data_IF_696541482641
#
_entry.id   IF_696541482641
#
_cell.length_a   1.000
_cell.length_b   1.000
_cell.length_c   1.000
_cell.angle_alpha   90.00
_cell.angle_beta   90.00
_cell.angle_gamma   90.00
#
_symmetry.space_group_name_H-M   'P 1'
#
loop_
_entity.id
_entity.type
_entity.pdbx_description
1 polymer ?
#
# COMPACT_ATOMS: atom_id res chain seq x y z
N UNK A 1 19.78 -36.47 8.39
CA UNK A 1 20.77 -35.89 9.14
C UNK A 1 20.11 -35.17 10.90
N UNK A 2 20.56 -35.17 12.15
CA UNK A 2 19.33 -34.70 13.01
C UNK A 2 20.20 -33.36 12.95
N UNK A 3 19.65 -32.00 12.40
CA UNK A 3 20.38 -30.74 12.38
C UNK A 3 20.72 -30.77 14.26
N UNK A 4 22.05 -30.48 15.01
CA UNK A 4 22.11 -29.79 15.70
C UNK A 4 21.87 -28.07 16.15
N UNK A 5 20.94 -28.22 16.95
CA UNK A 5 20.59 -26.83 17.34
C UNK A 5 21.60 -26.19 18.00
N UNK A 6 22.19 -25.20 17.70
CA UNK A 6 23.41 -24.56 18.18
C UNK A 6 23.72 -24.01 19.39
N UNK A 7 24.56 -24.43 20.64
CA UNK A 7 24.87 -24.54 22.20
C UNK A 7 24.39 -22.51 22.52
N UNK A 8 23.15 -22.60 22.82
CA UNK A 8 22.64 -21.24 23.44
C UNK A 8 23.34 -21.04 24.92
N UNK A 9 24.22 -19.86 24.86
CA UNK A 9 25.17 -19.88 26.28
C UNK A 9 23.80 -19.51 27.54
N UNK A 10 24.45 -20.25 28.56
CA UNK A 10 23.73 -19.94 29.89
C UNK A 10 23.19 -18.51 30.21
N UNK A 11 24.29 -17.37 30.11
CA UNK A 11 23.79 -16.30 30.16
C UNK A 11 22.69 -15.45 29.24
N UNK A 12 22.85 -15.83 28.14
CA UNK A 12 21.56 -15.60 26.94
C UNK A 12 20.30 -16.19 27.40
N UNK A 13 20.09 -17.35 27.71
CA UNK A 13 19.27 -18.27 28.42
C UNK A 13 18.61 -17.55 29.37
N UNK A 14 19.44 -17.36 30.59
CA UNK A 14 18.95 -16.20 31.77
C UNK A 14 18.41 -14.59 31.56
N UNK A 15 19.05 -14.22 30.76
CA UNK A 15 18.35 -12.85 30.17
C UNK A 15 17.16 -12.87 29.53
N UNK A 16 17.08 -13.93 28.63
CA UNK A 16 16.23 -13.84 27.50
C UNK A 16 14.78 -14.40 27.96
N UNK A 17 15.09 -15.42 29.21
CA UNK A 17 14.06 -16.24 30.39
C UNK A 17 13.54 -15.23 31.27
N UNK A 18 14.30 -14.12 31.49
CA UNK A 18 13.99 -12.80 32.40
C UNK A 18 12.12 -12.31 32.31
N UNK A 19 11.94 -11.92 31.22
CA UNK A 19 10.75 -11.80 30.66
C UNK A 19 10.03 -12.82 30.24
N UNK A 20 10.02 -14.16 30.11
CA UNK A 20 9.40 -14.97 29.66
C UNK A 20 8.50 -14.81 28.31
N UNK A 21 7.27 -14.17 28.45
CA UNK A 21 6.86 -13.63 27.15
C UNK A 21 6.89 -11.95 27.38
N UNK A 22 7.26 -11.39 26.25
CA UNK A 22 6.84 -9.71 26.90
C UNK A 22 5.39 -9.25 26.02
N UNK A 23 4.96 -8.17 26.28
CA UNK A 23 3.91 -7.24 25.48
C UNK A 23 4.69 -6.43 24.46
N UNK A 24 3.96 -6.32 23.65
CA UNK A 24 4.07 -5.40 22.08
C UNK A 24 2.75 -4.55 21.98
N UNK A 25 2.51 -3.45 23.30
CA UNK A 25 1.79 -2.46 22.96
C UNK A 25 1.37 -1.79 21.67
N UNK A 26 -0.04 -2.06 21.59
CA UNK A 26 -0.27 -1.27 20.17
C UNK A 26 -1.17 -0.34 20.59
N UNK A 27 -1.55 1.00 20.46
CA UNK A 27 -1.71 2.31 20.69
C UNK A 27 -1.63 2.70 22.17
N UNK A 28 -0.75 2.34 22.78
CA UNK A 28 0.27 2.88 24.05
C UNK A 28 -0.72 2.18 25.39
N UNK A 29 -1.32 1.08 24.87
CA UNK A 29 -2.03 0.39 25.62
C UNK A 29 -1.29 -0.56 26.67
N UNK A 30 -1.38 -0.81 28.03
CA UNK A 30 -0.78 -1.78 28.67
C UNK A 30 -1.48 -2.78 29.78
N UNK A 31 -0.90 -3.87 29.66
CA UNK A 31 -1.30 -5.28 30.85
C UNK A 31 -0.99 -4.49 31.70
N UNK A 32 -2.03 -5.74 32.83
CA UNK A 32 -1.04 -5.52 34.31
C UNK A 32 -0.57 -6.44 34.06
N UNK A 33 0.75 -5.58 35.02
CA UNK A 33 1.82 -6.85 35.29
C UNK A 33 1.91 -7.89 36.33
N UNK A 34 1.15 -8.02 37.22
CA UNK A 34 0.70 -8.92 38.31
C UNK A 34 0.41 -10.49 37.93
N UNK A 35 0.40 -10.80 37.03
CA UNK A 35 -0.52 -12.15 36.37
C UNK A 35 1.49 -12.77 36.15
N UNK A 36 2.24 -11.60 35.34
CA UNK A 36 3.54 -11.94 35.06
C UNK A 36 4.62 -11.82 35.77
N UNK A 37 4.19 -11.10 37.47
CA UNK A 37 5.18 -11.20 38.76
C UNK A 37 4.78 -12.69 39.25
N UNK A 38 3.35 -12.79 39.07
CA UNK A 38 3.25 -14.64 39.86
C UNK A 38 3.51 -15.76 39.24
N UNK A 39 4.10 -15.44 38.31
CA UNK A 39 4.52 -16.81 37.39
C UNK A 39 3.62 -17.46 36.42
N UNK A 40 1.98 -16.58 36.45
CA UNK A 40 0.80 -17.13 35.27
C UNK A 40 1.16 -16.69 34.29
N UNK A 41 1.80 -17.33 33.37
CA UNK A 41 1.89 -16.62 32.04
C UNK A 41 1.14 -16.82 30.75
N UNK A 42 0.11 -17.75 31.29
CA UNK A 42 -0.89 -18.25 30.20
C UNK A 42 -2.21 -17.38 30.69
N UNK A 43 -2.17 -16.92 32.23
CA UNK A 43 -3.07 -15.64 32.40
C UNK A 43 -2.46 -14.35 32.11
N UNK A 44 -1.02 -14.19 32.15
CA UNK A 44 -1.05 -13.27 31.65
C UNK A 44 -1.13 -12.55 29.88
N UNK A 45 -0.94 -13.48 29.22
CA UNK A 45 -1.16 -13.51 27.57
C UNK A 45 -2.24 -13.33 27.59
N UNK A 46 -3.40 -14.06 28.32
CA UNK A 46 -4.83 -13.82 27.59
C UNK A 46 -5.35 -12.53 28.35
N UNK A 47 -4.60 -11.88 29.42
CA UNK A 47 -4.79 -10.31 29.60
C UNK A 47 -4.38 -9.48 28.20
N UNK A 48 -3.57 -9.86 28.16
CA UNK A 48 -2.67 -8.89 26.60
C UNK A 48 -3.50 -9.18 25.63
N UNK A 49 -4.10 -9.86 25.12
CA UNK A 49 -4.39 -10.62 23.93
C UNK A 49 -5.53 -9.73 24.26
N UNK A 50 -6.69 -9.95 25.31
CA UNK A 50 -7.78 -8.94 25.82
C UNK A 50 -7.53 -7.78 25.52
N UNK A 51 -6.38 -6.82 25.50
CA UNK A 51 -6.44 -5.85 25.61
C UNK A 51 -6.48 -5.59 24.21
N UNK A 52 -6.08 -6.69 23.40
CA UNK A 52 -5.60 -6.00 21.44
C UNK A 52 -4.88 -5.81 21.58
N UNK A 53 -3.62 -6.63 22.40
CA UNK A 53 -1.49 -6.08 22.22
C UNK A 53 -1.15 -7.69 21.61
N UNK A 54 0.06 -6.93 20.74
CA UNK A 54 0.57 -8.59 20.71
C UNK A 54 1.81 -8.91 21.71
N UNK A 55 2.59 -9.73 21.27
CA UNK A 55 3.52 -10.14 22.34
C UNK A 55 4.70 -10.67 21.08
N UNK A 56 5.38 -10.42 22.26
CA UNK A 56 7.03 -11.35 21.84
C UNK A 56 8.16 -11.86 22.64
N UNK A 57 9.18 -12.87 22.26
CA UNK A 57 10.05 -13.11 23.02
C UNK A 57 11.05 -12.85 23.21
N UNK A 58 11.42 -11.52 22.45
CA UNK A 58 12.93 -10.63 22.99
C UNK A 58 12.62 -10.26 23.66
N UNK A 59 13.87 -10.16 24.08
CA UNK A 59 14.11 -9.07 25.34
C UNK A 59 13.89 -7.77 25.09
N UNK A 60 14.38 -7.24 23.75
CA UNK A 60 14.07 -5.97 23.24
C UNK A 60 12.56 -5.72 22.27
N UNK A 61 11.41 -4.60 23.07
CA UNK A 61 10.54 -5.33 22.36
C UNK A 61 10.18 -4.15 21.51
N UNK A 62 10.11 -4.68 20.15
CA UNK A 62 9.72 -3.83 18.57
C UNK A 62 8.13 -2.45 18.97
N UNK A 63 8.56 -1.98 18.56
CA UNK A 63 7.71 -0.65 18.62
C UNK A 63 6.34 -1.06 17.28
N UNK A 64 5.15 -1.63 17.68
CA UNK A 64 3.81 -2.31 17.01
C UNK A 64 2.95 -0.74 16.96
N UNK A 65 2.61 -0.68 15.77
CA UNK A 65 1.86 0.75 15.44
C UNK A 65 1.74 0.25 13.71
N UNK A 66 0.25 0.55 13.22
CA UNK A 66 -0.05 1.29 11.21
C UNK A 66 1.53 1.68 10.96
N UNK A 67 2.11 2.63 11.59
CA UNK A 67 3.49 3.21 10.88
C UNK A 67 4.47 2.08 10.19
N UNK A 68 4.53 1.03 10.94
CA UNK A 68 5.16 0.15 11.13
C UNK A 68 4.70 -0.48 9.28
N UNK A 69 3.79 -0.65 8.68
CA UNK A 69 3.45 -1.34 7.55
C UNK A 69 4.08 -0.47 6.49
N UNK A 70 4.42 1.19 6.92
CA UNK A 70 4.90 1.75 5.43
C UNK A 70 6.24 1.33 5.87
N UNK A 71 6.91 1.31 6.76
CA UNK A 71 8.50 1.10 6.91
C UNK A 71 8.77 -0.05 6.96
N UNK A 72 9.29 -1.07 5.74
CA UNK A 72 9.75 -1.87 5.50
C UNK A 72 10.74 -2.68 6.24
N UNK A 73 11.70 -1.52 7.04
CA UNK A 73 12.86 -2.27 7.97
C UNK A 73 12.25 -2.24 9.29
N UNK A 74 11.26 -2.02 9.44
CA UNK A 74 9.95 -2.21 10.69
C UNK A 74 9.50 -2.58 10.86
N UNK A 75 8.58 -3.01 9.86
CA UNK A 75 8.11 -4.22 9.11
C UNK A 75 8.30 -5.98 9.14
N UNK A 76 9.52 -5.92 8.78
CA UNK A 76 10.71 -7.36 8.88
C UNK A 76 10.48 -8.06 10.26
N UNK A 77 10.95 -6.74 11.50
CA UNK A 77 11.40 -7.02 12.52
C UNK A 77 9.91 -7.94 13.59
N UNK A 78 8.64 -7.15 13.40
CA UNK A 78 7.41 -7.30 13.41
C UNK A 78 6.62 -8.51 12.98
N UNK A 79 6.91 -8.82 11.60
CA UNK A 79 6.42 -10.11 10.94
C UNK A 79 7.46 -11.13 11.49
N UNK A 80 8.57 -10.87 11.59
CA UNK A 80 9.70 -12.47 11.94
C UNK A 80 9.58 -12.36 13.11
N UNK A 81 9.33 -11.18 14.65
CA UNK A 81 9.09 -11.56 15.64
C UNK A 81 8.37 -11.31 16.57
N UNK A 82 7.59 -11.03 15.94
CA UNK A 82 6.00 -10.78 17.09
C UNK A 82 4.84 -11.92 16.50
N UNK A 83 4.18 -12.82 18.00
CA UNK A 83 2.61 -12.97 17.75
C UNK A 83 1.95 -11.61 17.43
N UNK A 84 0.59 -11.48 16.29
CA UNK A 84 0.16 -10.72 16.03
C UNK A 84 -1.18 -11.08 16.91
N UNK A 85 -1.57 -10.73 18.17
CA UNK A 85 -2.82 -10.64 18.90
C UNK A 85 -3.56 -9.63 19.01
N UNK A 86 -3.30 -8.62 18.14
CA UNK A 86 -3.98 -7.30 17.74
C UNK A 86 -5.74 -7.96 17.80
N UNK A 87 -6.66 -6.89 18.34
CA UNK A 87 -7.92 -7.27 18.21
C UNK A 87 -8.71 -6.78 16.91
N UNK A 88 -9.79 -7.25 16.57
CA UNK A 88 -10.44 -6.89 15.17
C UNK A 88 -10.74 -5.61 14.90
N UNK A 89 -10.81 -4.48 16.06
CA UNK A 89 -10.60 -2.94 15.61
C UNK A 89 -9.28 -2.77 14.94
N UNK A 90 -8.39 -3.28 15.47
CA UNK A 90 -6.76 -2.76 14.64
C UNK A 90 -6.84 -3.58 13.67
N UNK A 91 -7.12 -4.65 12.90
CA UNK A 91 -7.60 -5.06 11.86
C UNK A 91 -8.36 -4.56 10.66
N UNK A 92 -9.46 -3.98 11.11
CA UNK A 92 -10.44 -2.95 10.43
C UNK A 92 -9.77 -1.73 10.36
N UNK A 93 -8.86 -1.08 11.15
CA UNK A 93 -8.04 0.16 10.96
C UNK A 93 -6.72 0.08 10.28
N UNK A 94 -6.27 -0.80 10.15
CA UNK A 94 -5.19 -1.65 9.12
C UNK A 94 -5.83 -1.82 7.93
N UNK A 95 -6.59 -2.38 7.55
CA UNK A 95 -7.63 -2.55 6.20
C UNK A 95 -6.90 -0.66 5.71
N UNK A 96 -8.16 -0.06 6.13
CA UNK A 96 -8.36 0.96 5.76
C UNK A 96 -7.22 1.63 5.59
N UNK A 97 -6.07 1.90 6.31
CA UNK A 97 -5.07 2.29 6.24
C UNK A 97 -3.96 1.74 5.01
N UNK A 98 -4.12 0.19 4.41
CA UNK A 98 -3.68 -0.38 3.64
C UNK A 98 -3.97 0.03 2.31
N UNK A 99 -5.55 0.82 2.31
CA UNK A 99 -5.93 1.03 1.35
C UNK A 99 -5.09 2.41 0.19
N UNK A 100 -4.60 3.24 1.37
CA UNK A 100 -3.80 3.97 0.94
C UNK A 100 -2.41 3.91 -0.12
N UNK A 101 -1.53 2.90 0.24
CA UNK A 101 -0.62 1.97 -0.61
C UNK A 101 -0.66 2.05 -2.01
N UNK A 102 0.40 2.13 -2.39
CA UNK A 102 0.53 2.10 -3.31
C UNK A 102 0.95 0.38 -4.30
N UNK A 103 0.80 -0.54 -5.02
CA UNK A 103 0.67 -1.17 -5.86
C UNK A 103 2.11 -2.12 -5.24
N UNK A 104 3.42 -1.11 -5.19
CA UNK A 104 4.87 -2.02 -4.96
C UNK A 104 5.07 -2.04 -3.54
N UNK A 105 4.44 -1.18 -2.81
CA UNK A 105 4.60 -1.42 -1.38
C UNK A 105 3.48 -2.35 -0.58
N UNK A 106 2.37 -2.36 -1.43
CA UNK A 106 1.53 -4.01 -0.80
C UNK A 106 2.44 -5.45 -1.41
N UNK A 107 2.82 -5.19 -2.77
CA UNK A 107 3.58 -6.41 -3.07
C UNK A 107 4.84 -6.47 -1.97
N UNK A 108 5.66 -6.07 -1.75
CA UNK A 108 6.53 -5.92 -0.72
C UNK A 108 6.07 -6.55 0.50
N UNK A 109 4.76 -5.95 1.07
CA UNK A 109 4.40 -6.18 2.37
C UNK A 109 3.59 -7.64 2.27
N UNK A 110 3.05 -8.18 1.21
CA UNK A 110 2.74 -9.66 0.89
C UNK A 110 4.14 -10.60 0.27
N UNK A 111 4.72 -10.23 -0.14
CA UNK A 111 6.07 -10.94 -0.08
C UNK A 111 6.75 -10.98 1.71
N UNK A 112 6.49 -10.15 2.38
CA UNK A 112 7.22 -9.96 3.70
C UNK A 112 6.36 -11.32 4.60
N UNK A 113 4.91 -10.99 4.61
CA UNK A 113 4.06 -12.03 4.99
C UNK A 113 4.11 -13.78 4.32
N UNK A 114 4.23 -13.78 3.09
CA UNK A 114 4.36 -15.37 2.91
C UNK A 114 5.81 -15.95 2.93
N UNK A 115 6.74 -14.93 2.71
CA UNK A 115 8.29 -15.45 3.59
C UNK A 115 8.32 -16.02 5.25
N UNK A 116 7.56 -15.04 5.87
CA UNK A 116 7.19 -14.76 7.56
C UNK A 116 6.22 -15.45 7.85
N UNK A 117 5.32 -16.67 7.29
CA UNK A 117 4.05 -16.64 7.79
C UNK A 117 3.83 -16.92 9.37
N UNK A 118 4.90 -17.11 10.07
CA UNK A 118 4.55 -17.06 11.55
C UNK A 118 6.01 -16.26 12.41
N UNK A 119 5.84 -15.57 13.25
CA UNK A 119 7.12 -15.28 13.68
C UNK A 119 8.02 -16.78 14.74
N UNK A 120 9.22 -15.98 14.67
CA UNK A 120 10.40 -16.98 15.01
C UNK A 120 10.71 -18.57 14.05
N UNK A 121 10.35 -18.50 12.82
CA UNK A 121 10.23 -19.43 11.88
C UNK A 121 11.78 -19.02 11.04
N UNK A 122 11.93 -19.70 10.23
CA UNK A 122 13.42 -19.40 9.32
C UNK A 122 14.89 -18.76 9.77
N UNK A 123 14.61 -19.47 11.18
CA UNK A 123 16.00 -19.51 11.44
C UNK A 123 17.35 -20.12 11.17
N UNK A 124 18.29 -19.61 10.19
CA UNK A 124 19.46 -19.89 9.84
C UNK A 124 20.46 -21.31 10.12
N UNK A 125 20.19 -22.00 10.00
CA UNK A 125 21.61 -22.97 10.58
C UNK A 125 22.89 -22.28 10.88
N UNK A 126 23.25 -21.30 10.29
CA UNK A 126 24.21 -20.11 10.61
C UNK A 126 23.94 -19.09 11.55
N UNK A 127 22.51 -19.15 12.14
CA UNK A 127 22.36 -17.83 13.01
C UNK A 127 23.41 -17.78 14.15
N UNK A 128 23.91 -16.69 14.19
CA UNK A 128 24.90 -16.45 14.98
C UNK A 128 24.28 -15.85 16.51
N UNK A 129 23.05 -15.00 15.86
CA UNK A 129 22.40 -14.50 17.26
C UNK A 129 21.35 -15.74 18.61
N UNK A 130 22.23 -16.03 19.42
CA UNK A 130 22.11 -16.59 20.53
C UNK A 130 20.39 -16.67 21.05
N UNK A 131 20.32 -14.77 21.04
CA UNK A 131 18.73 -14.66 21.68
C UNK A 131 17.71 -15.58 20.58
N UNK A 132 17.87 -15.17 18.96
CA UNK A 132 17.26 -15.66 18.41
C UNK A 132 17.15 -17.10 18.23
N UNK A 133 18.24 -17.88 18.10
CA UNK A 133 18.16 -19.34 18.46
C UNK A 133 17.09 -19.92 19.28
N UNK A 134 17.21 -19.12 20.53
CA UNK A 134 16.88 -19.11 22.04
C UNK A 134 15.05 -19.12 21.86
N UNK A 135 14.74 -18.43 20.94
CA UNK A 135 13.39 -17.48 20.91
C UNK A 135 12.74 -18.35 19.95
N UNK A 136 13.53 -18.96 18.94
CA UNK A 136 12.47 -20.51 18.15
C UNK A 136 12.58 -21.44 19.34
N UNK A 137 13.55 -21.75 19.59
CA UNK A 137 13.71 -23.09 20.29
C UNK A 137 12.13 -22.89 21.40
N UNK A 138 12.10 -21.87 22.04
CA UNK A 138 11.01 -21.46 23.09
C UNK A 138 9.65 -21.55 22.21
N UNK A 139 9.71 -20.62 21.12
CA UNK A 139 8.48 -20.58 20.38
C UNK A 139 7.96 -22.16 20.09
N UNK A 140 8.59 -22.93 19.79
CA UNK A 140 8.45 -24.59 19.64
C UNK A 140 7.92 -25.13 21.02
N UNK A 141 8.56 -24.94 22.16
CA UNK A 141 8.16 -25.43 23.29
C UNK A 141 6.90 -25.08 23.87
N UNK A 142 6.59 -23.69 23.68
CA UNK A 142 4.96 -23.00 23.69
C UNK A 142 3.90 -23.55 22.78
N UNK A 143 4.31 -23.87 21.83
CA UNK A 143 3.32 -24.20 21.11
C UNK A 143 2.82 -25.74 21.05
N UNK A 144 3.68 -26.79 21.92
CA UNK A 144 3.44 -27.78 22.37
C UNK A 144 2.67 -27.75 24.00
N UNK A 145 2.56 -26.37 24.21
CA UNK A 145 1.38 -26.76 25.58
C UNK A 145 0.46 -25.93 25.27
N UNK A 146 -0.96 -26.62 25.59
CA UNK A 146 -2.23 -26.49 25.48
C UNK A 146 -2.86 -25.21 25.96
N UNK A 147 -2.36 -24.65 26.75
CA UNK A 147 -2.39 -23.27 27.52
C UNK A 147 -2.45 -22.17 26.62
N UNK A 148 -1.06 -22.09 25.63
CA UNK A 148 -0.99 -21.58 24.77
C UNK A 148 -1.24 -21.33 23.47
N UNK A 149 -2.51 -22.56 23.29
CA UNK A 149 -3.49 -22.42 22.00
C UNK A 149 -3.87 -21.37 21.36
N UNK A 150 -4.48 -20.33 21.97
CA UNK A 150 -5.24 -19.25 21.70
C UNK A 150 -4.55 -18.58 21.26
N UNK A 151 -2.68 -17.88 21.53
CA UNK A 151 -2.05 -17.83 21.18
C UNK A 151 -1.65 -17.20 19.87
N UNK A 152 -1.47 -18.91 19.49
CA UNK A 152 -1.02 -19.38 17.96
C UNK A 152 -1.98 -19.35 17.53
N UNK A 153 -3.45 -20.05 17.46
CA UNK A 153 -4.76 -19.17 16.87
C UNK A 153 -5.12 -17.58 16.19
N UNK A 154 -4.81 -17.52 17.48
CA UNK A 154 -5.25 -15.69 17.27
C UNK A 154 -3.71 -15.44 16.14
N UNK A 155 -2.86 -15.21 16.32
CA UNK A 155 -1.47 -15.00 15.67
C UNK A 155 -1.97 -15.29 14.10
N UNK A 156 -2.01 -16.99 13.95
CA UNK A 156 -2.45 -17.69 12.88
C UNK A 156 -3.92 -16.60 11.91
N UNK A 157 -4.52 -16.31 13.06
CA UNK A 157 -5.78 -15.82 12.31
C UNK A 157 -5.56 -14.29 11.58
N UNK A 158 -4.81 -13.48 12.35
CA UNK A 158 -4.94 -12.10 12.21
C UNK A 158 -3.69 -12.38 10.58
N UNK A 159 -2.96 -12.83 11.23
CA UNK A 159 -1.72 -13.31 10.07
C UNK A 159 -1.82 -13.36 8.39
N UNK A 160 -2.85 -14.06 8.47
CA UNK A 160 -3.61 -15.16 7.26
C UNK A 160 -5.29 -13.83 6.98
N UNK A 161 -5.59 -13.47 7.71
CA UNK A 161 -6.46 -12.26 7.53
C UNK A 161 -5.53 -11.26 6.88
N UNK A 162 -4.49 -10.61 7.62
CA UNK A 162 -3.77 -9.44 6.89
C UNK A 162 -3.11 -9.72 4.96
N UNK A 163 -2.74 -10.92 5.45
CA UNK A 163 -1.82 -11.95 4.12
C UNK A 163 -3.30 -11.83 3.07
N UNK A 164 -4.78 -12.04 3.26
CA UNK A 164 -5.35 -12.17 2.19
C UNK A 164 -6.22 -10.71 2.26
N UNK A 165 -6.04 -9.44 3.37
CA UNK A 165 -6.26 -8.24 2.95
C UNK A 165 -5.51 -7.53 2.03
N UNK A 166 -4.16 -7.91 2.06
CA UNK A 166 -3.05 -7.11 1.04
C UNK A 166 -3.06 -7.57 0.07
N UNK A 167 -3.21 -9.26 0.01
CA UNK A 167 -3.48 -9.46 -1.32
C UNK A 167 -5.11 -9.52 -2.31
N UNK A 168 -6.17 -9.28 -1.76
CA UNK A 168 -7.16 -8.75 -2.37
C UNK A 168 -7.23 -6.80 -2.81
N UNK A 169 -6.14 -6.27 -1.37
CA UNK A 169 -5.76 -4.93 -2.14
C UNK A 169 -4.73 -5.04 -3.29
N UNK A 170 -3.93 -5.97 -3.47
CA UNK A 170 -3.10 -5.69 -4.55
C UNK A 170 -3.98 -6.24 -5.92
N UNK A 171 -4.47 -7.43 -5.84
CA UNK A 171 -5.62 -8.22 -6.64
C UNK A 171 -6.91 -7.05 -7.20
N UNK A 172 -7.18 -6.52 -6.19
CA UNK A 172 -8.04 -5.06 -6.86
C UNK A 172 -6.97 -3.58 -7.13
N UNK A 173 -6.08 -3.63 -7.28
CA UNK A 173 -5.24 -2.36 -7.64
C UNK A 173 -4.65 -3.18 -9.22
N UNK A 174 -4.51 -4.45 -9.53
CA UNK A 174 -3.80 -4.98 -10.03
C UNK A 174 -5.02 -5.23 -11.23
N UNK A 175 -6.29 -5.96 -10.46
CA UNK A 175 -7.30 -5.78 -11.49
C UNK A 175 -8.11 -4.65 -11.74
N UNK A 176 -7.67 -3.20 -11.29
CA UNK A 176 -8.00 -1.87 -11.79
C UNK A 176 -6.64 -1.69 -12.63
N UNK A 177 -5.39 -2.45 -12.29
CA UNK A 177 -4.23 -2.36 -13.36
C UNK A 177 -4.51 -3.06 -14.50
N UNK A 178 -4.67 -4.32 -14.69
CA UNK A 178 -5.62 -5.65 -15.71
C UNK A 178 -6.58 -4.97 -16.44
N UNK A 179 -7.46 -4.27 -15.61
CA UNK A 179 -8.53 -3.88 -16.42
C UNK A 179 -8.01 -2.49 -17.19
N UNK A 180 -6.75 -1.92 -16.86
CA UNK A 180 -6.23 -1.01 -17.65
C UNK A 180 -4.68 -1.91 -18.90
N UNK A 181 -5.03 -3.18 -18.66
CA UNK A 181 -3.59 -3.76 -19.28
C UNK A 181 -4.11 -5.20 -20.13
N UNK A 182 -5.61 -5.96 -20.08
CA UNK A 182 -6.20 -6.67 -20.64
C UNK A 182 -7.09 -6.12 -21.86
N UNK A 183 -6.32 -5.36 -22.69
CA UNK A 183 -7.23 -4.90 -23.59
C UNK A 183 -6.32 -6.04 -24.67
N UNK A 184 -6.32 -7.33 -25.01
CA UNK A 184 -6.07 -8.40 -26.01
C UNK A 184 -7.36 -9.19 -26.24
N UNK A 185 -8.48 -7.80 -26.91
CA UNK A 185 -9.43 -7.67 -27.33
C UNK A 185 -8.90 -6.56 -27.99
N UNK A 186 -8.52 -7.01 -29.55
CA UNK A 186 -8.55 -5.98 -30.24
C UNK A 186 -9.14 -4.40 -30.00
N UNK A 187 -8.34 -3.57 -30.10
CA UNK A 187 -8.41 -2.00 -28.90
C UNK A 187 -9.82 -1.92 -29.31
N UNK A 188 -10.87 -1.70 -29.10
CA UNK A 188 -12.60 -1.15 -29.14
C UNK A 188 -11.72 0.51 -28.83
N UNK A 189 -10.81 1.23 -29.59
CA UNK A 189 -10.61 2.51 -28.78
C UNK A 189 -11.26 3.18 -28.64
N UNK A 190 -11.35 3.36 -27.07
CA UNK A 190 -12.57 4.24 -26.45
C UNK A 190 -12.03 5.73 -26.81
N UNK A 191 -13.17 6.57 -26.88
CA UNK A 191 -13.30 7.82 -27.39
C UNK A 191 -12.85 8.66 -26.25
N UNK A 192 -12.45 9.87 -26.36
CA UNK A 192 -12.25 10.58 -25.27
C UNK A 192 -13.92 11.05 -24.66
N UNK A 193 -14.93 11.09 -25.80
CA UNK A 193 -16.18 11.08 -25.01
C UNK A 193 -17.23 10.33 -24.24
N UNK A 194 -16.25 8.12 -25.09
CA UNK A 194 -16.61 7.47 -23.79
C UNK A 194 -16.32 7.48 -22.45
N UNK A 195 -14.97 8.57 -22.34
CA UNK A 195 -14.52 8.57 -20.94
C UNK A 195 -15.14 10.22 -19.80
N UNK A 196 -16.27 9.99 -20.14
CA UNK A 196 -16.99 11.27 -19.55
C UNK A 196 -17.91 10.61 -18.97
N UNK A 197 -18.17 10.93 -17.81
CA UNK A 197 -19.32 10.30 -16.98
C UNK A 197 -20.79 10.96 -17.05
N UNK A 198 -21.02 11.56 -18.06
CA UNK A 198 -22.64 12.38 -18.60
C UNK A 198 -22.90 11.14 -19.61
N UNK A 199 -24.18 11.16 -19.79
CA UNK A 199 -24.58 10.52 -21.00
C UNK A 199 -24.85 11.68 -22.09
N UNK A 200 -25.10 12.97 -21.69
CA UNK A 200 -24.96 13.88 -22.97
C UNK A 200 -23.57 14.47 -23.44
N UNK A 201 -22.56 13.35 -24.00
CA UNK A 201 -21.31 14.20 -24.65
C UNK A 201 -21.15 15.20 -25.01
N UNK A 202 -22.64 15.52 -26.18
CA UNK A 202 -22.26 16.50 -27.18
C UNK A 202 -22.38 17.99 -26.10
N UNK A 203 -23.00 17.82 -25.68
CA UNK A 203 -23.50 19.01 -24.39
C UNK A 203 -22.37 19.32 -23.53
N UNK A 204 -21.45 18.22 -23.06
CA UNK A 204 -20.17 18.59 -22.30
C UNK A 204 -19.05 19.08 -22.95
N UNK A 205 -18.97 18.19 -24.05
CA UNK A 205 -17.74 18.51 -25.06
C UNK A 205 -17.47 19.98 -25.77
N UNK A 206 -18.54 20.48 -25.99
CA UNK A 206 -19.32 21.96 -26.78
C UNK A 206 -18.89 23.09 -24.98
N UNK A 207 -19.66 22.48 -24.07
CA UNK A 207 -19.35 23.44 -23.20
C UNK A 207 -17.79 23.41 -22.46
N UNK A 208 -16.93 22.70 -22.31
CA UNK A 208 -15.25 22.32 -22.45
C UNK A 208 -14.80 23.16 -23.24
N UNK A 209 -15.43 22.99 -24.53
CA UNK A 209 -15.01 24.16 -25.54
C UNK A 209 -14.90 25.32 -25.54
N UNK A 210 -16.22 25.78 -25.22
CA UNK A 210 -16.62 26.98 -24.78
C UNK A 210 -15.77 27.35 -23.89
N UNK A 211 -15.80 27.06 -22.62
CA UNK A 211 -14.74 27.46 -21.63
C UNK A 211 -13.30 27.79 -21.71
N UNK A 212 -12.54 27.04 -22.47
CA UNK A 212 -11.57 26.94 -22.89
C UNK A 212 -11.43 28.57 -23.89
N UNK A 213 -11.97 28.88 -24.67
CA UNK A 213 -12.14 29.74 -25.63
C UNK A 213 -12.33 30.72 -24.41
N UNK A 214 -13.25 31.19 -23.82
CA UNK A 214 -13.76 32.10 -22.65
C UNK A 214 -12.57 32.28 -21.51
N UNK A 215 -11.87 31.43 -21.30
CA UNK A 215 -10.27 31.76 -20.39
C UNK A 215 -9.12 32.00 -21.02
N UNK A 216 -9.56 32.29 -22.35
CA UNK A 216 -8.48 32.63 -23.66
C UNK A 216 -7.19 31.75 -23.96
N UNK A 217 -7.22 30.65 -23.67
CA UNK A 217 -6.37 29.46 -24.10
C UNK A 217 -5.93 29.89 -25.42
N UNK A 218 -4.41 29.94 -25.52
CA UNK A 218 -3.56 30.55 -26.66
C UNK A 218 -3.96 29.56 -28.32
N UNK A 219 -4.35 28.54 -27.89
CA UNK A 219 -4.90 27.08 -29.09
C UNK A 219 -6.11 26.99 -28.56
N UNK A 220 -6.62 26.56 -29.34
CA UNK A 220 -8.04 25.20 -29.09
C UNK A 220 -7.47 24.32 -29.68
N UNK A 221 -7.46 22.91 -28.83
CA UNK A 221 -6.72 21.82 -28.62
C UNK A 221 -8.12 20.78 -29.00
N UNK A 222 -8.96 21.39 -28.68
CA UNK A 222 -10.06 20.61 -29.46
C UNK A 222 -10.11 20.20 -31.08
N UNK A 223 -9.19 20.66 -31.70
CA UNK A 223 -8.92 20.82 -33.27
C UNK A 223 -7.56 20.32 -33.43
N UNK A 224 -7.00 19.80 -34.73
CA UNK A 224 -5.90 19.89 -35.29
C UNK A 224 -4.89 21.15 -34.84
N UNK A 225 -4.03 21.54 -34.10
CA UNK A 225 -3.19 22.86 -34.29
C UNK A 225 -2.25 22.13 -35.07
N UNK A 226 -1.69 23.24 -36.08
CA UNK A 226 -0.31 23.19 -36.53
C UNK A 226 1.03 22.84 -36.14
N UNK A 227 1.19 21.55 -36.97
CA UNK A 227 2.51 20.14 -36.23
C UNK A 227 4.07 21.59 -36.41
N UNK A 228 5.21 21.63 -36.13
CA UNK A 228 6.43 21.77 -36.23
C UNK A 228 6.67 21.70 -37.16
N UNK A 229 7.94 22.19 -37.84
CA UNK A 229 8.77 21.56 -39.18
C UNK A 229 9.28 19.88 -39.06
N UNK A 230 9.55 19.65 -37.55
CA UNK A 230 9.79 18.36 -37.18
C UNK A 230 8.51 17.39 -37.33
N UNK A 231 7.28 17.84 -37.42
CA UNK A 231 6.00 16.87 -37.58
C UNK A 231 5.52 16.66 -36.18
N UNK A 232 5.98 17.43 -34.71
CA UNK A 232 6.03 17.44 -33.45
C UNK A 232 5.13 18.48 -33.11
N UNK A 233 4.11 18.64 -32.61
CA UNK A 233 3.48 19.20 -31.42
C UNK A 233 4.17 20.88 -31.73
N UNK A 234 3.66 21.94 -31.49
CA UNK A 234 4.15 23.10 -30.48
C UNK A 234 4.43 23.05 -29.70
N UNK A 235 5.42 24.07 -29.26
CA UNK A 235 5.79 23.98 -27.89
C UNK A 235 4.70 24.75 -27.35
N UNK A 236 4.57 24.46 -25.94
CA UNK A 236 3.57 24.41 -24.99
C UNK A 236 2.14 23.81 -25.03
N UNK A 237 2.10 23.19 -26.12
CA UNK A 237 0.87 22.61 -26.44
C UNK A 237 0.12 20.99 -25.85
N UNK A 238 1.27 20.69 -25.60
CA UNK A 238 1.28 19.17 -25.12
C UNK A 238 0.62 19.36 -23.28
N UNK A 239 1.82 20.65 -22.54
CA UNK A 239 1.16 21.52 -21.33
C UNK A 239 0.15 22.01 -21.28
N UNK A 240 -0.94 22.66 -22.34
CA UNK A 240 -1.96 22.85 -22.06
C UNK A 240 -2.95 21.87 -22.67
N UNK A 241 -3.14 20.83 -23.46
CA UNK A 241 -3.86 19.96 -23.12
C UNK A 241 -3.54 19.04 -21.62
N UNK A 242 -2.36 18.84 -21.13
CA UNK A 242 -2.57 18.46 -19.67
C UNK A 242 -3.55 19.19 -18.81
N UNK A 243 -3.37 20.60 -18.67
CA UNK A 243 -3.84 21.60 -17.52
C UNK A 243 -5.17 21.38 -18.24
N UNK A 244 -5.76 21.32 -19.22
CA UNK A 244 -7.26 20.88 -19.88
C UNK A 244 -8.02 19.57 -18.90
N UNK A 245 -7.14 18.53 -19.47
CA UNK A 245 -7.45 17.18 -18.70
C UNK A 245 -7.68 17.22 -17.80
N UNK A 246 -6.43 17.79 -16.70
CA UNK A 246 -6.06 17.84 -15.38
C UNK A 246 -7.18 18.98 -15.06
N UNK A 247 -7.88 19.86 -15.30
CA UNK A 247 -8.84 20.57 -15.05
C UNK A 247 -9.91 20.25 -14.60
N UNK A 248 -10.40 19.27 -15.52
CA UNK A 248 -12.16 18.67 -15.56
C UNK A 248 -11.76 16.95 -14.93
N UNK A 249 -10.93 16.68 -14.76
CA UNK A 249 -10.65 15.37 -14.26
C UNK A 249 -10.73 15.56 -12.63
N UNK A 250 -9.96 16.73 -11.51
CA UNK A 250 -10.28 17.02 -10.78
C UNK A 250 -11.53 17.82 -10.40
N UNK A 251 -12.22 18.29 -11.51
CA UNK A 251 -13.81 18.65 -11.48
C UNK A 251 -14.99 17.16 -11.46
N UNK A 252 -14.33 16.09 -11.45
CA UNK A 252 -14.69 14.92 -11.88
C UNK A 252 -15.68 14.57 -13.16
N UNK A 253 -15.52 15.19 -14.25
CA UNK A 253 -15.96 15.19 -15.21
C UNK A 253 -16.05 13.83 -16.02
N UNK A 254 -14.50 13.25 -15.37
CA UNK A 254 -14.11 12.00 -16.12
C UNK A 254 -14.96 10.39 -15.11
N UNK A 255 -15.28 9.47 -15.83
CA UNK A 255 -15.46 8.08 -14.88
C UNK A 255 -14.12 8.29 -14.43
N UNK A 256 -13.80 6.87 -13.11
CA UNK A 256 -13.12 6.91 -12.19
C UNK A 256 -12.17 6.01 -12.38
N UNK A 257 -12.56 4.94 -13.14
CA UNK A 257 -11.95 3.64 -14.31
C UNK A 257 -10.64 4.52 -15.17
N UNK A 258 -10.85 5.51 -15.70
CA UNK A 258 -9.59 6.45 -16.63
C UNK A 258 -8.39 7.19 -15.86
N UNK A 259 -7.40 6.83 -16.21
CA UNK A 259 -6.57 7.91 -15.46
C UNK A 259 -5.94 9.00 -16.24
N UNK A 260 -5.21 9.59 -15.90
CA UNK A 260 -5.14 11.20 -16.61
C UNK A 260 -4.54 10.92 -17.61
N UNK A 261 -3.71 9.54 -18.21
CA UNK A 261 -2.36 9.64 -19.00
C UNK A 261 -3.63 8.75 -20.13
N UNK A 262 -4.47 8.14 -19.63
CA UNK A 262 -5.86 7.54 -20.88
C UNK A 262 -6.62 8.60 -21.34
N UNK A 263 -7.09 9.74 -20.34
CA UNK A 263 -7.57 10.97 -20.40
C UNK A 263 -6.96 11.48 -21.66
N UNK A 264 -5.79 11.93 -21.23
CA UNK A 264 -4.75 13.09 -22.12
C UNK A 264 -4.22 12.46 -23.19
N UNK A 265 -4.05 10.69 -23.52
CA UNK A 265 -3.81 10.42 -25.10
C UNK A 265 -5.09 10.63 -25.85
N UNK A 266 -6.04 9.77 -24.83
CA UNK A 266 -7.66 10.14 -26.25
C UNK A 266 -8.14 11.64 -26.32
N UNK A 267 -7.83 12.47 -25.54
CA UNK A 267 -8.02 13.98 -25.80
C UNK A 267 -7.08 14.59 -27.22
N UNK A 268 -5.72 13.99 -27.13
CA UNK A 268 -4.97 14.39 -28.06
C UNK A 268 -5.18 13.67 -29.35
N UNK A 269 -5.99 12.57 -29.38
CA UNK A 269 -6.33 11.74 -30.15
C UNK A 269 -7.69 12.58 -30.59
N UNK A 270 -8.43 12.83 -29.82
CA UNK A 270 -9.70 13.80 -30.29
C UNK A 270 -9.49 14.60 -31.40
N UNK A 271 -8.67 16.19 -30.73
CA UNK A 271 -8.46 17.03 -31.62
C UNK A 271 -6.90 16.89 -32.67
N UNK A 272 -6.65 15.65 -33.01
CA UNK A 272 -5.82 15.32 -34.00
C UNK A 272 -4.53 16.04 -33.24
N UNK A 273 -4.20 16.26 -31.74
CA UNK A 273 -3.16 16.59 -31.33
C UNK A 273 -2.07 15.82 -30.84
N UNK A 274 -2.29 14.40 -30.88
CA UNK A 274 -1.37 13.28 -30.04
C UNK A 274 0.03 13.69 -30.14
N UNK A 275 0.57 13.09 -29.03
CA UNK A 275 1.92 13.86 -28.39
C UNK A 275 2.33 12.38 -28.72
N UNK A 276 3.88 12.90 -29.90
CA UNK A 276 4.69 11.38 -29.75
C UNK A 276 5.42 11.11 -28.93
N UNK A 277 5.38 10.96 -27.31
CA UNK A 277 5.70 11.05 -26.10
C UNK A 277 4.43 10.76 -25.17
N UNK A 278 5.23 9.24 -24.39
CA UNK A 278 4.10 8.95 -23.35
C UNK A 278 4.27 9.95 -22.01
N UNK A 279 3.45 10.86 -22.08
CA UNK A 279 3.26 11.69 -20.79
C UNK A 279 2.02 10.93 -19.14
N UNK A 280 2.95 11.68 -18.38
CA UNK A 280 2.21 11.14 -17.39
C UNK A 280 2.18 12.14 -16.38
N UNK A 281 1.17 12.38 -15.49
CA UNK A 281 0.70 13.87 -14.95
C UNK A 281 2.10 14.48 -13.89
N UNK A 282 3.03 13.81 -13.67
CA UNK A 282 4.22 14.18 -12.84
C UNK A 282 4.84 14.64 -13.74
N UNK A 283 5.45 14.32 -15.35
CA UNK A 283 5.71 15.11 -16.00
C UNK A 283 5.80 16.75 -16.35
N UNK A 284 4.32 16.85 -15.89
CA UNK A 284 3.92 17.86 -16.01
C UNK A 284 3.78 19.18 -14.74
N UNK A 285 3.67 18.29 -13.65
CA UNK A 285 3.95 18.99 -12.35
C UNK A 285 4.90 20.05 -12.48
N UNK A 286 6.30 19.83 -13.12
CA UNK A 286 7.45 19.77 -13.08
C UNK A 286 7.64 21.10 -14.33
N UNK A 287 6.34 21.39 -14.61
CA UNK A 287 6.71 22.39 -16.12
C UNK A 287 5.93 23.58 -16.10
N UNK A 288 6.76 24.66 -15.90
CA UNK A 288 5.70 25.85 -15.74
C UNK A 288 4.58 26.33 -16.62
N UNK A 289 4.74 25.98 -18.16
CA UNK A 289 3.66 26.01 -18.66
C UNK A 289 2.52 25.31 -18.47
N UNK A 290 2.27 24.48 -17.80
CA UNK A 290 1.42 23.47 -16.95
C UNK A 290 0.34 24.39 -16.21
N UNK A 291 1.83 24.97 -15.30
CA UNK A 291 1.51 25.56 -14.35
C UNK A 291 0.05 26.73 -14.43
N UNK A 292 0.97 27.69 -15.98
CA UNK A 292 0.46 28.88 -16.64
C UNK A 292 -0.90 28.48 -16.57
N UNK A 293 -1.32 27.68 -17.85
CA UNK A 293 -2.12 27.07 -18.16
C UNK A 293 -3.22 26.49 -17.44
N UNK A 294 -3.12 25.57 -15.96
CA UNK A 294 -3.81 25.98 -14.69
C UNK A 294 -4.33 26.73 -14.26
N UNK A 295 -3.96 28.26 -14.02
CA UNK A 295 -3.97 29.09 -13.51
C UNK A 295 -5.13 30.07 -14.36
N UNK A 296 -5.56 29.83 -15.36
CA UNK A 296 -6.77 30.39 -16.59
C UNK A 296 -7.63 30.05 -16.11
N UNK A 297 -7.66 28.35 -16.01
CA UNK A 297 -9.75 27.76 -15.12
C UNK A 297 -9.93 28.62 -13.72
N UNK A 298 -8.48 29.68 -12.99
CA UNK A 298 -8.19 30.13 -11.94
C UNK A 298 -8.93 31.60 -11.61
N UNK A 299 -8.71 32.18 -13.03
CA UNK A 299 -8.90 33.67 -12.75
C UNK A 299 -10.54 34.07 -13.23
N UNK A 300 -11.39 33.60 -12.15
CA UNK A 300 -12.58 34.62 -11.78
C UNK A 300 -12.62 35.12 -10.56
#
# INVERSE_FOLDING_TARGET
>A
MKHKVPKVSWTTKMLSNTPYIREVSIDGKKANLFHRRLGYYDLYVAQVMRLGNCLTLLSVVPSFSLDNFRNTNLLVDMVRFVYWTFNEAFLIRLEEYLCSFSINELSGIHHLLETYSKPFICISDNEIDEELIWCSAKSQSLQKDVKFNALFEKDNYNRLACTKYVRRLIDSKTKTNLDLIDGDVLPVEISFADMLLTEDKTLILSEMEQEIITVGFPRNPFHPVAKNKKGANQYGLNAQMAAIVFHYQQQGYFKSEFTFKEIYKAFGKMGGNESGKDYNLDYFKQDFLFDKYLHLFSSE
#
